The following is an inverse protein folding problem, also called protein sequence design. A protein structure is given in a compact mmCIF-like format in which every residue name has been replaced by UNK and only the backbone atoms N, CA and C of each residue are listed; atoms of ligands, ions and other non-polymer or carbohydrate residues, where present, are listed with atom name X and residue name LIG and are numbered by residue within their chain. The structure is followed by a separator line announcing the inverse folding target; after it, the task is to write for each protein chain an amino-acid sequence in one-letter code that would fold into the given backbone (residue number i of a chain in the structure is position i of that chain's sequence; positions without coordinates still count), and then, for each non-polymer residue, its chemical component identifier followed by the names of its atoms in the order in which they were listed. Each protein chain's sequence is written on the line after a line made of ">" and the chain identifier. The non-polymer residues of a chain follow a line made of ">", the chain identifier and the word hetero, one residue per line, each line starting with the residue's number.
data_IF_623350474613
#
_entry.id   IF_623350474613
#
_cell.length_a   1.000
_cell.length_b   1.000
_cell.length_c   1.000
_cell.angle_alpha   90.00
_cell.angle_beta   90.00
_cell.angle_gamma   90.00
#
_symmetry.space_group_name_H-M   'P 1'
#
loop_
_entity.id
_entity.type
_entity.pdbx_description
1 polymer ?
#
# COMPACT_ATOMS: atom_id res chain seq x y z
N UNK A 1 -11.22 9.20 -3.52
CA UNK A 1 -11.49 8.23 -3.70
C UNK A 1 -11.59 7.86 -5.52
N UNK A 2 -12.46 9.06 -5.87
CA UNK A 2 -12.33 9.36 -7.93
C UNK A 2 -11.41 8.61 -8.17
N UNK A 3 -9.99 9.20 -8.18
CA UNK A 3 -8.84 8.85 -8.37
C UNK A 3 -7.97 7.56 -8.42
N UNK A 4 -8.61 7.08 -7.31
CA UNK A 4 -7.86 5.41 -7.13
C UNK A 4 -9.33 4.56 -7.97
N UNK A 5 -10.50 4.92 -8.36
CA UNK A 5 -11.72 4.54 -9.02
C UNK A 5 -10.90 4.60 -10.45
N UNK A 6 -10.42 5.87 -10.85
CA UNK A 6 -9.71 5.26 -12.02
C UNK A 6 -8.68 4.83 -12.39
N UNK A 7 -8.21 4.80 -11.68
CA UNK A 7 -6.61 4.14 -11.68
C UNK A 7 -6.91 2.11 -11.65
N UNK A 8 -8.19 1.90 -10.63
CA UNK A 8 -8.62 0.75 -10.83
C UNK A 8 -8.74 -0.03 -12.24
N UNK A 9 -9.78 1.34 -12.89
CA UNK A 9 -9.99 1.07 -13.82
C UNK A 9 -8.92 0.82 -15.27
N UNK A 10 -7.99 1.72 -14.89
CA UNK A 10 -6.69 1.48 -15.85
C UNK A 10 -6.12 0.45 -15.49
N UNK A 11 -6.40 -0.04 -14.60
CA UNK A 11 -5.28 -1.33 -14.18
C UNK A 11 -6.62 -2.77 -14.00
N UNK A 12 -7.61 -2.70 -14.76
CA UNK A 12 -8.70 -3.44 -15.56
C UNK A 12 -9.35 -4.03 -14.68
N UNK A 13 -9.30 -3.64 -13.19
CA UNK A 13 -10.64 -3.86 -12.34
C UNK A 13 -11.90 -4.22 -12.63
N UNK A 14 -13.01 -4.68 -12.45
CA UNK A 14 -13.80 -5.34 -12.23
C UNK A 14 -15.08 -3.95 -11.93
N UNK A 15 -15.72 -2.78 -12.45
CA UNK A 15 -16.11 -2.14 -11.56
C UNK A 15 -17.54 -2.05 -11.53
N UNK A 16 -18.47 -3.15 -12.11
CA UNK A 16 -19.93 -3.50 -12.02
C UNK A 16 -20.31 -3.58 -10.72
N UNK A 17 -21.39 -2.43 -10.77
CA UNK A 17 -21.98 -2.20 -9.40
C UNK A 17 -21.11 -2.11 -8.59
N UNK A 18 -20.32 -1.05 -8.85
CA UNK A 18 -18.84 -0.73 -7.66
C UNK A 18 -19.84 0.82 -7.66
N UNK A 19 -19.20 1.49 -6.36
CA UNK A 19 -19.16 2.76 -6.23
C UNK A 19 -17.74 3.83 -5.94
N UNK A 20 -18.02 4.78 -6.54
CA UNK A 20 -16.45 5.65 -7.01
C UNK A 20 -16.02 6.17 -5.21
N UNK A 21 -16.84 6.11 -4.07
CA UNK A 21 -16.15 5.68 -2.68
C UNK A 21 -15.69 4.89 -2.41
N UNK A 22 -15.99 3.64 -2.69
CA UNK A 22 -15.01 2.37 -2.64
C UNK A 22 -13.91 2.02 -3.47
N UNK A 23 -13.36 3.12 -4.19
CA UNK A 23 -12.33 3.61 -4.90
C UNK A 23 -10.70 3.10 -4.65
N UNK A 24 -10.93 2.90 -3.35
CA UNK A 24 -9.81 2.88 -2.50
C UNK A 24 -9.56 1.42 -2.66
N UNK A 25 -10.41 0.54 -2.15
CA UNK A 25 -10.61 -1.00 -1.40
C UNK A 25 -10.33 -1.57 -3.23
N UNK A 26 -11.67 -1.18 -4.13
CA UNK A 26 -11.03 -1.95 -5.26
C UNK A 26 -10.05 -1.72 -5.65
N UNK A 27 -9.00 -0.25 -5.94
CA UNK A 27 -7.93 -0.32 -6.35
C UNK A 27 -6.46 -1.28 -5.48
N UNK A 28 -6.74 -1.56 -4.16
CA UNK A 28 -5.95 -2.26 -3.38
C UNK A 28 -6.13 -3.68 -3.80
N UNK A 29 -7.59 -4.21 -3.71
CA UNK A 29 -7.66 -5.13 -4.45
C UNK A 29 -7.26 -5.49 -5.74
N UNK A 30 -7.21 -5.33 -6.73
CA UNK A 30 -6.77 -5.33 -7.80
C UNK A 30 -5.26 -5.06 -7.89
N UNK A 31 -4.18 -4.15 -7.19
CA UNK A 31 -3.37 -4.52 -7.23
C UNK A 31 -2.71 -5.60 -6.32
N UNK A 32 -3.35 -6.35 -5.34
CA UNK A 32 -3.22 -7.50 -4.63
C UNK A 32 -3.55 -8.98 -5.13
N UNK A 33 -4.27 -8.57 -6.45
CA UNK A 33 -4.55 -9.42 -7.55
C UNK A 33 -3.67 -9.84 -8.39
N UNK A 34 -2.96 -8.65 -9.18
CA UNK A 34 -2.15 -8.66 -9.65
C UNK A 34 -0.54 -9.05 -9.24
N UNK A 35 -0.05 -8.42 -7.76
CA UNK A 35 1.10 -9.30 -7.27
C UNK A 35 0.93 -10.63 -6.99
N UNK A 36 -0.44 -11.45 -7.03
CA UNK A 36 -0.11 -13.17 -6.67
C UNK A 36 -0.15 -13.11 -8.30
N UNK A 37 -1.08 -12.88 -9.07
CA UNK A 37 -0.63 -13.59 -10.81
C UNK A 37 0.70 -13.51 -11.19
N UNK A 38 1.52 -12.38 -10.93
CA UNK A 38 2.93 -12.04 -11.23
C UNK A 38 3.97 -12.84 -10.14
N UNK A 39 3.64 -13.62 -9.12
CA UNK A 39 4.21 -14.35 -8.29
C UNK A 39 5.42 -13.28 -7.61
N UNK A 40 4.78 -12.50 -7.06
CA UNK A 40 5.39 -11.42 -5.98
C UNK A 40 4.72 -11.72 -4.67
N UNK A 41 6.28 -11.63 -3.84
CA UNK A 41 6.41 -12.19 -2.57
C UNK A 41 5.31 -11.40 -1.56
N UNK A 42 4.57 -11.84 -0.55
CA UNK A 42 3.97 -11.36 0.27
C UNK A 42 4.06 -10.34 1.14
N UNK A 43 3.92 -9.01 0.80
CA UNK A 43 4.45 -8.36 2.01
C UNK A 43 5.66 -8.04 2.05
N UNK A 44 6.40 -7.37 3.44
CA UNK A 44 7.45 -7.56 3.42
C UNK A 44 8.18 -8.66 4.48
N UNK A 45 7.21 -9.44 4.96
CA UNK A 45 7.55 -10.88 5.38
C UNK A 45 8.03 -11.86 4.10
N UNK A 46 7.10 -11.73 3.02
CA UNK A 46 7.84 -12.37 1.90
C UNK A 46 9.37 -11.97 1.46
N UNK A 47 9.74 -11.26 1.46
CA UNK A 47 11.52 -10.75 1.24
C UNK A 47 12.19 -11.16 2.62
N UNK A 48 11.61 -10.98 3.73
CA UNK A 48 12.73 -11.40 4.85
C UNK A 48 12.77 -10.47 5.85
N UNK A 49 11.73 -9.50 6.13
CA UNK A 49 11.51 -8.86 6.88
C UNK A 49 10.76 -9.26 7.82
N UNK A 50 11.20 -8.93 9.29
CA UNK A 50 9.96 -9.04 10.50
C UNK A 50 9.21 -8.38 11.28
N UNK A 51 8.12 -7.96 12.33
CA UNK A 51 8.15 -7.41 13.35
C UNK A 51 9.07 -6.86 14.15
N UNK A 52 9.98 -7.43 14.69
CA UNK A 52 11.67 -6.93 14.88
C UNK A 52 12.44 -5.93 14.09
N UNK A 53 12.30 -5.79 13.06
CA UNK A 53 12.69 -4.63 11.83
C UNK A 53 11.54 -3.14 11.98
N UNK A 54 10.63 -3.51 12.28
CA UNK A 54 9.47 -2.21 11.96
C UNK A 54 10.14 -1.11 12.89
N UNK A 55 10.70 -1.05 13.81
CA UNK A 55 11.19 0.30 14.48
C UNK A 55 12.58 0.98 13.49
N UNK A 56 12.82 -0.12 13.37
CA UNK A 56 14.74 0.59 11.92
C UNK A 56 13.82 0.48 11.04
N UNK A 57 13.19 -0.01 10.01
CA UNK A 57 12.45 0.92 8.73
C UNK A 57 11.51 1.93 9.23
N UNK A 58 11.04 1.93 10.00
CA UNK A 58 10.46 3.54 10.13
C UNK A 58 10.82 4.37 10.79
N UNK A 59 11.66 4.28 11.18
CA UNK A 59 13.02 5.75 11.57
C UNK A 59 14.01 5.89 10.64
N UNK A 60 14.17 4.87 9.50
CA UNK A 60 15.48 5.23 8.55
C UNK A 60 14.45 6.03 7.39
N UNK A 61 13.08 5.20 7.24
CA UNK A 61 11.93 5.85 6.05
C UNK A 61 11.79 7.33 6.72
N UNK A 62 10.80 7.53 7.82
CA UNK A 62 11.11 8.80 8.27
C UNK A 62 12.14 9.94 8.17
N UNK A 63 13.14 9.69 8.42
CA UNK A 63 14.31 10.71 8.40
C UNK A 63 14.80 11.13 6.96
N UNK A 64 13.69 10.44 5.35
CA UNK A 64 13.88 11.06 4.23
C UNK A 64 12.33 11.95 3.71
N UNK A 65 12.57 12.84 4.42
CA UNK A 65 11.29 13.81 4.67
C UNK A 65 11.18 14.02 3.36
N UNK A 66 12.11 14.73 2.40
CA UNK A 66 12.17 15.29 1.04
C UNK A 66 11.33 13.72 -0.22
N UNK A 67 11.73 12.92 0.29
CA UNK A 67 10.68 11.86 -0.30
C UNK A 67 9.63 11.53 0.18
N UNK A 68 8.92 11.50 1.51
CA UNK A 68 7.67 11.46 1.81
C UNK A 68 7.36 12.06 1.69
N UNK A 69 7.31 13.75 1.57
CA UNK A 69 6.38 15.30 1.60
C UNK A 69 5.73 14.98 -0.41
N UNK A 70 6.34 13.79 -1.35
CA UNK A 70 5.95 14.21 -2.25
C UNK A 70 4.41 13.23 -2.42
N UNK A 71 4.28 12.84 -1.46
CA UNK A 71 2.75 12.16 -0.84
C UNK A 71 1.70 13.20 -1.24
N UNK A 72 0.29 12.79 -1.35
CA UNK A 72 -1.06 13.66 -1.84
C UNK A 72 -1.17 14.05 -0.13
N UNK A 73 -0.89 13.57 1.12
CA UNK A 73 -0.73 13.37 2.23
C UNK A 73 0.11 13.46 3.54
N UNK A 74 0.22 14.83 4.59
CA UNK A 74 1.21 14.53 5.34
C UNK A 74 1.53 13.21 6.02
N UNK A 75 2.41 12.76 6.63
CA UNK A 75 2.31 11.33 7.21
C UNK A 75 3.24 11.59 8.62
N UNK A 76 2.32 11.09 9.46
CA UNK A 76 3.33 11.18 11.14
C UNK A 76 4.24 9.72 11.47
N UNK A 77 5.12 9.92 11.99
CA UNK A 77 5.84 8.51 11.94
C UNK A 77 5.09 7.44 12.70
N UNK A 78 4.07 7.66 13.94
CA UNK A 78 3.78 6.62 13.75
C UNK A 78 2.46 5.87 12.59
N UNK A 79 2.11 6.86 12.40
CA UNK A 79 1.45 6.39 11.08
C UNK A 79 2.24 5.55 9.98
N UNK A 80 3.11 6.12 9.59
CA UNK A 80 3.91 5.08 8.52
C UNK A 80 4.88 3.80 9.40
N UNK A 81 4.62 4.07 10.55
CA UNK A 81 4.39 2.73 11.49
C UNK A 81 3.87 1.44 11.51
N UNK A 82 2.07 2.14 11.33
CA UNK A 82 1.06 1.34 10.95
C UNK A 82 1.40 0.70 9.57
N UNK A 83 1.47 1.84 8.75
CA UNK A 83 1.68 1.67 7.37
C UNK A 83 2.72 0.10 6.82
N UNK A 84 4.16 0.06 8.03
CA UNK A 84 5.07 -0.82 7.71
C UNK A 84 4.41 -2.50 8.46
N UNK A 85 3.76 -1.92 9.16
CA UNK A 85 2.83 -3.21 9.89
C UNK A 85 2.08 -3.62 9.31
N UNK A 86 1.04 -3.01 8.47
CA UNK A 86 0.03 -3.45 7.98
C UNK A 86 0.23 -4.02 6.41
N UNK A 87 1.93 -3.80 5.96
CA UNK A 87 2.66 -4.18 4.76
C UNK A 87 3.61 -5.78 4.73
N UNK A 88 3.38 -6.27 6.34
CA UNK A 88 4.12 -7.25 6.66
C UNK A 88 3.55 -8.08 5.80
N UNK A 89 1.97 -8.26 5.88
CA UNK A 89 1.60 -9.39 4.78
C UNK A 89 -0.03 -8.97 3.93
N UNK A 90 -0.38 -8.93 2.83
CA UNK A 90 -1.46 -8.81 2.35
C UNK A 90 -2.39 -9.22 2.39
N UNK A 91 -1.89 -10.88 2.18
CA UNK A 91 -2.95 -11.99 2.28
C UNK A 91 -2.39 -13.09 2.85
#
# INVERSE_FOLDING_TARGET
>A
PERHWQAAAAMGADLTDTKVEDGGDILADQIIGMMRETGIPNGLSGVGYSMDDLDALTDRSYAQKRLIDNGPMPISRDELKEMFRDAMSYW
#
